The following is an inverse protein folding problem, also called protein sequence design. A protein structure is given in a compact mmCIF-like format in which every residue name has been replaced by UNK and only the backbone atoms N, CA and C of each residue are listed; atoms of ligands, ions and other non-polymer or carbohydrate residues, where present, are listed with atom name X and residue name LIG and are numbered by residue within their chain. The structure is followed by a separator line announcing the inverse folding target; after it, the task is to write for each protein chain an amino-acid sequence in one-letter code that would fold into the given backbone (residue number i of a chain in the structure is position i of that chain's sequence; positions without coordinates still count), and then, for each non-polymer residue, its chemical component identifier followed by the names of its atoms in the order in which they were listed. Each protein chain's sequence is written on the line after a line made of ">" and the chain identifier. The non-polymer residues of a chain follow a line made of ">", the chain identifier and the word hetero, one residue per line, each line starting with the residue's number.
data_IF_304879112291
#
_entry.id   IF_304879112291
#
_cell.length_a   1.000
_cell.length_b   1.000
_cell.length_c   1.000
_cell.angle_alpha   90.00
_cell.angle_beta   90.00
_cell.angle_gamma   90.00
#
_symmetry.space_group_name_H-M   'P 1'
#
loop_
_entity.id
_entity.type
_entity.pdbx_description
1 polymer ?
#
# COMPACT_ATOMS: atom_id res chain seq x y z
N UNK A 1 -2.87 -3.90 -25.03
CA UNK A 1 -2.56 -2.38 -24.80
C UNK A 1 -4.13 -2.14 -23.92
N UNK A 2 -3.83 -1.32 -22.73
CA UNK A 2 -4.14 -1.16 -22.20
C UNK A 2 -4.85 0.23 -22.39
N UNK A 3 -6.15 0.50 -21.74
CA UNK A 3 -7.13 1.97 -22.33
C UNK A 3 -6.54 3.05 -21.34
N UNK A 4 -6.30 4.50 -21.52
CA UNK A 4 -5.84 5.15 -20.90
C UNK A 4 -6.91 5.26 -19.72
N UNK A 5 -7.74 5.08 -19.61
CA UNK A 5 -9.12 5.29 -18.07
C UNK A 5 -8.90 4.06 -17.52
N UNK A 6 -8.66 2.55 -18.53
CA UNK A 6 -8.27 1.73 -17.26
C UNK A 6 -6.78 1.83 -16.67
N UNK A 7 -6.39 2.37 -17.16
CA UNK A 7 -5.03 2.65 -16.59
C UNK A 7 -5.12 3.39 -15.01
N UNK A 8 -5.83 4.59 -15.62
CA UNK A 8 -6.18 5.51 -14.60
C UNK A 8 -6.81 4.67 -12.84
N UNK A 9 -7.49 4.28 -13.39
CA UNK A 9 -8.47 3.41 -12.64
C UNK A 9 -7.69 2.42 -11.94
N UNK A 10 -6.39 2.04 -12.50
CA UNK A 10 -5.73 1.20 -11.94
C UNK A 10 -5.00 1.71 -11.05
N UNK A 11 -4.59 3.18 -11.44
CA UNK A 11 -3.36 3.41 -10.95
C UNK A 11 -4.16 4.28 -9.32
N UNK A 12 -5.51 4.45 -9.70
CA UNK A 12 -6.13 4.91 -8.36
C UNK A 12 -6.22 4.14 -6.88
N UNK A 13 -6.56 2.77 -7.58
CA UNK A 13 -6.40 1.71 -6.83
C UNK A 13 -5.45 1.48 -6.20
N UNK A 14 -4.42 1.27 -7.11
CA UNK A 14 -3.30 0.67 -6.26
C UNK A 14 -2.83 1.87 -5.54
N UNK A 15 -2.35 3.18 -5.37
CA UNK A 15 -2.59 4.12 -4.24
C UNK A 15 -3.33 4.12 -3.00
N UNK A 16 -4.71 3.72 -3.81
CA UNK A 16 -5.64 3.87 -2.21
C UNK A 16 -5.68 2.60 -1.44
N UNK A 17 -5.01 0.87 -2.25
CA UNK A 17 -4.16 0.29 -1.61
C UNK A 17 -3.08 0.47 -0.07
N UNK A 18 -2.08 1.30 -1.12
CA UNK A 18 -0.54 1.56 -0.68
C UNK A 18 -0.92 2.56 0.52
N UNK A 19 -2.07 3.68 0.51
CA UNK A 19 -1.58 3.96 1.57
C UNK A 19 -2.77 3.72 3.06
N UNK A 20 -3.33 2.33 2.83
CA UNK A 20 -3.44 1.26 3.78
C UNK A 20 -2.09 0.82 4.23
N UNK A 21 -1.36 -0.04 3.06
CA UNK A 21 -0.29 -0.43 3.57
C UNK A 21 1.17 0.11 4.59
N UNK A 22 0.67 1.77 4.37
CA UNK A 22 1.86 2.28 5.03
C UNK A 22 1.79 2.71 6.73
N UNK A 23 0.52 2.19 6.82
CA UNK A 23 0.31 1.98 8.33
C UNK A 23 0.87 0.46 9.11
N UNK A 24 1.46 -0.07 8.22
CA UNK A 24 2.86 -1.38 8.92
C UNK A 24 3.79 -1.34 8.61
N UNK A 25 4.39 -1.32 9.84
CA UNK A 25 6.41 -1.23 10.34
C UNK A 25 6.54 -2.78 9.57
N UNK A 26 7.71 -3.06 9.25
CA UNK A 26 8.04 -3.96 8.96
C UNK A 26 9.53 -4.49 9.52
N UNK A 27 9.46 -5.37 10.52
CA UNK A 27 10.89 -5.53 11.37
C UNK A 27 11.41 -6.62 10.80
N UNK A 28 12.56 -6.70 10.07
CA UNK A 28 13.59 -7.55 9.54
C UNK A 28 14.09 -8.52 10.35
N UNK A 29 14.16 -8.22 11.85
CA UNK A 29 14.97 -9.58 12.50
C UNK A 29 14.13 -10.22 12.99
N UNK A 30 12.61 -10.08 12.87
CA UNK A 30 11.79 -11.17 13.51
C UNK A 30 10.62 -11.27 12.05
N UNK A 31 10.81 -10.84 11.14
CA UNK A 31 9.94 -10.82 10.03
C UNK A 31 8.80 -11.00 9.89
N UNK A 32 8.16 -9.58 11.24
CA UNK A 32 7.01 -9.26 11.23
C UNK A 32 6.70 -7.89 10.52
N UNK A 33 5.23 -8.33 10.51
CA UNK A 33 4.65 -6.77 10.19
C UNK A 33 3.78 -6.30 11.61
N UNK A 34 3.81 -5.30 11.53
CA UNK A 34 2.97 -4.28 13.28
C UNK A 34 2.68 -3.30 12.50
N UNK A 35 1.60 -2.72 13.30
CA UNK A 35 0.68 -1.72 13.51
C UNK A 35 1.64 -0.82 14.41
N UNK A 36 1.96 0.22 13.52
CA UNK A 36 2.24 1.44 14.21
C UNK A 36 1.33 2.18 14.51
N UNK A 37 1.20 2.89 15.95
CA UNK A 37 -0.25 3.28 16.85
C UNK A 37 0.81 4.84 17.09
N UNK A 38 -0.05 5.93 16.54
CA UNK A 38 0.89 7.05 17.17
C UNK A 38 0.64 7.61 18.28
N UNK A 39 1.92 7.81 19.04
CA UNK A 39 1.78 8.29 20.30
C UNK A 39 1.49 9.60 20.15
#
# INVERSE_FOLDING_TARGET
>A
YMSEEYADETLKTIVSWARYAELFAYDEQTELFSLENPH
#
